data_IF_553894945243
#
_entry.id   IF_553894945243
#
_cell.length_a   1.000
_cell.length_b   1.000
_cell.length_c   1.000
_cell.angle_alpha   90.00
_cell.angle_beta   90.00
_cell.angle_gamma   90.00
#
_symmetry.space_group_name_H-M   'P 1'
#
loop_
_entity.id
_entity.type
_entity.pdbx_description
1 polymer ?
#
# COMPACT_ATOMS: atom_id res chain seq x y z
N UNK A 1 -17.06 -4.70 19.28
CA UNK A 1 -15.64 -4.41 18.42
C UNK A 1 -16.05 -3.37 17.63
N UNK A 2 -15.46 -2.44 17.16
CA UNK A 2 -15.18 -1.18 16.15
C UNK A 2 -15.52 -1.94 14.86
N UNK A 3 -16.35 -1.52 13.92
CA UNK A 3 -16.20 -1.80 12.33
C UNK A 3 -14.92 -0.80 12.10
N UNK A 4 -14.64 0.23 12.73
CA UNK A 4 -13.59 0.94 12.23
C UNK A 4 -11.59 0.19 12.09
N UNK A 5 -11.85 -0.84 13.29
CA UNK A 5 -10.71 -1.78 13.82
C UNK A 5 -10.68 -2.93 12.74
N UNK A 6 -12.02 -3.36 12.14
CA UNK A 6 -11.89 -4.40 11.38
C UNK A 6 -11.63 -3.91 9.92
N UNK A 7 -12.12 -2.24 9.78
CA UNK A 7 -11.98 -2.00 8.13
C UNK A 7 -10.38 -1.74 7.78
N UNK A 8 -10.05 -1.15 9.25
CA UNK A 8 -8.51 -0.68 8.85
C UNK A 8 -7.87 -2.06 8.71
N UNK A 9 -8.08 -3.17 9.42
CA UNK A 9 -7.21 -4.57 9.29
C UNK A 9 -7.11 -5.00 7.68
N UNK A 10 -8.19 -4.69 7.33
CA UNK A 10 -8.93 -5.48 5.79
C UNK A 10 -7.73 -4.13 4.56
N UNK A 11 -7.92 -2.98 5.15
CA UNK A 11 -7.39 -2.10 4.47
C UNK A 11 -6.09 -2.53 4.33
N UNK A 12 -5.26 -2.53 4.96
CA UNK A 12 -3.95 -3.10 5.15
C UNK A 12 -3.70 -4.29 4.46
N UNK A 13 -4.21 -5.40 4.90
CA UNK A 13 -4.33 -6.42 4.73
C UNK A 13 -4.37 -6.41 2.95
N UNK A 14 -5.13 -6.18 2.58
CA UNK A 14 -5.20 -6.08 0.86
C UNK A 14 -3.81 -5.25 0.24
N UNK A 15 -3.57 -3.95 0.95
CA UNK A 15 -2.58 -3.21 0.53
C UNK A 15 -1.20 -3.88 0.46
N UNK A 16 -0.93 -5.01 1.53
CA UNK A 16 0.04 -5.83 1.91
C UNK A 16 0.48 -6.73 0.83
N UNK A 17 -1.21 -7.47 0.44
CA UNK A 17 -1.22 -8.32 -0.76
C UNK A 17 -0.82 -7.78 -1.34
N UNK A 18 -1.68 -6.73 -2.08
CA UNK A 18 -0.79 -6.17 -3.62
C UNK A 18 0.51 -5.72 -3.93
N UNK A 19 0.93 -5.21 -2.83
CA UNK A 19 2.46 -4.98 -2.43
C UNK A 19 3.11 -6.13 -2.29
N UNK A 20 3.02 -7.53 -1.96
CA UNK A 20 3.67 -8.54 -2.15
C UNK A 20 3.45 -9.11 -3.58
N UNK A 21 1.86 -8.91 -4.28
CA UNK A 21 1.98 -9.28 -5.84
C UNK A 21 2.85 -8.34 -7.03
N UNK A 22 3.00 -7.20 -6.24
CA UNK A 22 4.11 -6.47 -6.78
C UNK A 22 5.71 -6.50 -7.05
N UNK A 23 5.81 -7.39 -6.03
CA UNK A 23 7.62 -7.75 -5.58
C UNK A 23 7.31 -9.33 -6.01
N UNK A 24 6.24 -9.94 -7.13
CA UNK A 24 6.47 -11.33 -7.43
C UNK A 24 6.72 -12.44 -6.15
N UNK A 25 5.71 -12.07 -4.76
CA UNK A 25 5.99 -12.59 -3.95
C UNK A 25 6.76 -12.44 -2.73
N UNK A 26 7.91 -11.77 -2.79
CA UNK A 26 9.33 -11.57 -1.94
C UNK A 26 8.52 -10.65 -0.99
N UNK A 27 8.03 -11.22 0.24
CA UNK A 27 7.34 -10.12 1.39
C UNK A 27 8.41 -9.48 1.64
N UNK A 28 9.49 -9.24 1.95
CA UNK A 28 10.86 -8.76 2.60
C UNK A 28 10.72 -7.66 1.35
N UNK A 29 10.89 -7.65 0.48
CA UNK A 29 10.65 -6.40 -0.05
C UNK A 29 9.37 -5.84 -0.58
N UNK A 30 8.16 -6.05 0.07
CA UNK A 30 6.92 -5.80 -0.05
C UNK A 30 7.14 -4.73 0.87
N UNK A 31 7.17 -5.44 2.39
CA UNK A 31 7.32 -4.57 3.79
C UNK A 31 8.02 -3.50 3.62
N UNK A 32 9.32 -3.61 3.03
CA UNK A 32 10.75 -2.65 2.85
C UNK A 32 9.58 -1.21 2.03
N UNK A 33 9.48 -1.87 0.78
CA UNK A 33 8.69 -0.78 0.06
C UNK A 33 7.60 0.11 0.79
N UNK A 34 6.32 -0.37 1.96
CA UNK A 34 5.71 -0.07 2.35
C UNK A 34 5.99 0.71 3.62
N UNK A 35 7.52 0.32 4.38
CA UNK A 35 8.10 1.02 5.57
C UNK A 35 8.60 2.23 4.66
N UNK A 36 8.97 2.11 3.67
CA UNK A 36 9.83 3.73 3.16
C UNK A 36 8.74 4.76 2.88
N UNK A 37 9.42 5.83 3.26
CA UNK A 37 8.92 7.24 2.48
C UNK A 37 8.89 7.38 0.76
N UNK A 38 7.65 7.68 0.35
CA UNK A 38 7.64 7.87 -0.78
C UNK A 38 7.14 9.38 -1.41
N UNK A 39 7.84 10.04 -2.30
CA UNK A 39 7.96 11.21 -3.17
C UNK A 39 6.07 11.05 -3.68
N UNK A 40 5.48 10.12 -4.14
CA UNK A 40 4.24 10.58 -4.85
C UNK A 40 3.00 10.37 -2.99
N UNK A 41 3.80 10.12 -2.14
CA UNK A 41 2.97 10.10 -0.92
C UNK A 41 2.76 11.09 -0.06
N UNK A 42 3.47 12.49 -0.64
CA UNK A 42 4.26 13.48 0.10
C UNK A 42 5.27 13.09 1.17
N UNK A 43 5.99 12.50 0.85
CA UNK A 43 7.37 11.55 2.16
C UNK A 43 7.10 10.80 3.42
N UNK A 44 5.46 10.73 2.89
CA UNK A 44 4.86 9.55 3.82
C UNK A 44 5.29 8.00 3.33
N UNK A 45 5.50 7.12 4.34
CA UNK A 45 5.51 5.74 4.27
C UNK A 45 3.96 5.69 3.65
N UNK A 46 3.68 4.03 2.82
CA UNK A 46 2.43 3.83 2.34
C UNK A 46 1.96 3.37 3.53
N UNK A 47 2.30 2.73 4.38
CA UNK A 47 2.00 2.52 5.45
C UNK A 47 1.22 3.51 6.38
N UNK A 48 1.99 4.69 6.44
CA UNK A 48 1.45 5.67 7.17
C UNK A 48 0.04 6.06 6.42
N UNK A 49 0.37 6.29 5.65
CA UNK A 49 -0.55 7.18 4.39
C UNK A 49 -2.11 6.39 4.17
N UNK A 50 -1.90 5.04 4.32
CA UNK A 50 -2.99 3.89 4.13
C UNK A 50 -3.80 4.12 5.71
N UNK A 51 -3.38 4.96 6.48
CA UNK A 51 -4.28 4.75 8.06
C UNK A 51 -5.52 5.43 7.82
N UNK A 52 -5.81 6.45 6.20
CA UNK A 52 -7.37 6.59 6.30
C UNK A 52 -7.39 6.10 5.12
N UNK A 53 -8.98 6.30 4.65
CA UNK A 53 -9.48 5.54 3.65
C UNK A 53 -9.35 5.87 2.57
N UNK A 54 -9.26 7.44 2.24
CA UNK A 54 -8.57 8.01 1.16
C UNK A 54 -7.06 7.73 0.73
N UNK A 55 -6.43 7.57 1.73
CA UNK A 55 -4.90 7.46 1.98
C UNK A 55 -4.83 5.90 1.00
N UNK A 56 -5.23 5.24 1.64
CA UNK A 56 -5.72 3.63 1.51
C UNK A 56 -5.44 3.57 -0.02
N UNK A 57 -6.51 4.05 -0.67
CA UNK A 57 -7.07 4.29 -2.38
C UNK A 57 -5.94 4.64 -3.02
N UNK A 58 -5.33 5.88 -2.58
CA UNK A 58 -4.47 6.05 -3.28
C UNK A 58 -2.90 5.45 -3.16
N UNK A 59 -2.50 4.59 -2.06
CA UNK A 59 -1.65 3.61 -2.07
C UNK A 59 -1.93 2.30 -2.78
N UNK A 60 -3.38 2.22 -3.11
CA UNK A 60 -3.64 0.94 -3.85
C UNK A 60 -3.24 1.52 -5.27
N UNK A 61 -3.76 2.77 -5.31
CA UNK A 61 -3.85 2.95 -6.83
C UNK A 61 -2.42 3.46 -7.40
N UNK A 62 -0.89 4.03 -6.58
CA UNK A 62 0.48 3.94 -6.79
C UNK A 62 1.09 2.55 -7.16
N UNK A 63 0.51 1.38 -6.66
CA UNK A 63 0.84 0.12 -6.92
C UNK A 63 0.52 -0.48 -7.94
N UNK A 64 -1.10 -0.16 -8.35
CA UNK A 64 -1.42 -0.80 -9.48
C UNK A 64 -0.80 0.25 -10.60
N UNK A 65 -0.09 1.45 -10.64
CA UNK A 65 0.53 2.53 -11.46
C UNK A 65 1.88 1.93 -11.79
N UNK A 66 2.33 1.13 -10.57
CA UNK A 66 3.49 0.39 -11.04
C UNK A 66 3.59 -0.77 -11.48
N UNK A 67 2.63 -1.44 -11.13
CA UNK A 67 2.73 -3.11 -11.93
C UNK A 67 1.94 -2.67 -13.40
N UNK A 68 1.24 -1.99 -13.86
CA UNK A 68 0.80 -1.62 -15.18
C UNK A 68 2.00 -0.20 -15.80
N UNK A 69 1.93 0.56 -15.08
CA UNK A 69 2.21 1.50 -15.55
C UNK A 69 3.90 2.24 -16.01
N UNK A 70 4.61 1.09 -15.95
CA UNK A 70 6.02 1.01 -16.36
C UNK A 70 6.29 1.33 -17.81
N UNK A 71 5.32 0.39 -18.41
CA UNK A 71 5.40 0.25 -19.85
C UNK A 71 4.34 1.19 -20.63
N UNK A 72 3.80 1.60 -20.22
CA UNK A 72 2.36 2.51 -21.01
C UNK A 72 3.54 3.52 -21.36
#
# INVERSE_FOLDING_TARGET
MAPEESERLLRVSSIFEKAVALFEGDVQAAVHWLAAPKRALGNQTPFEYARTEIGAREVENLIGRLEHGVFS
#
